data_IF_029947656114
#
_entry.id   IF_029947656114
#
_cell.length_a   1.000
_cell.length_b   1.000
_cell.length_c   1.000
_cell.angle_alpha   90.00
_cell.angle_beta   90.00
_cell.angle_gamma   90.00
#
_symmetry.space_group_name_H-M   'P 1'
#
loop_
_entity.id
_entity.type
_entity.pdbx_description
1 polymer ?
#
# COMPACT_ATOMS: atom_id res chain seq x y z
N UNK A 1 16.65 12.65 -23.68
CA UNK A 1 16.97 11.61 -23.69
C UNK A 1 16.85 10.45 -23.05
N UNK A 2 16.49 9.39 -23.85
CA UNK A 2 15.86 8.37 -22.82
C UNK A 2 15.93 7.48 -21.96
N UNK A 3 17.47 7.39 -21.42
CA UNK A 3 17.73 7.41 -20.14
C UNK A 3 17.27 8.24 -19.23
N UNK A 4 17.38 9.19 -19.56
CA UNK A 4 16.58 9.87 -18.08
C UNK A 4 15.09 9.86 -17.66
N UNK A 5 14.39 9.92 -19.16
CA UNK A 5 12.74 9.92 -19.10
C UNK A 5 12.87 8.32 -18.30
N UNK A 6 13.56 7.36 -18.56
CA UNK A 6 12.95 6.03 -18.25
C UNK A 6 13.40 5.81 -16.66
N UNK A 7 14.45 6.61 -15.93
CA UNK A 7 14.95 6.76 -14.65
C UNK A 7 13.81 7.44 -14.10
N UNK A 8 13.14 8.47 -14.61
CA UNK A 8 12.08 9.46 -14.08
C UNK A 8 10.75 8.37 -13.99
N UNK A 9 10.67 7.58 -14.82
CA UNK A 9 9.67 6.83 -14.97
C UNK A 9 9.50 5.72 -13.84
N UNK A 10 10.42 5.29 -14.30
CA UNK A 10 10.89 4.20 -12.78
C UNK A 10 10.80 4.78 -11.65
N UNK A 11 11.48 5.47 -11.13
CA UNK A 11 11.34 6.45 -9.76
C UNK A 11 9.63 7.00 -9.34
N UNK A 12 9.48 7.47 -10.68
CA UNK A 12 8.23 7.85 -10.10
C UNK A 12 6.79 6.96 -9.74
N UNK A 13 7.02 5.85 -10.53
CA UNK A 13 6.19 4.31 -10.76
C UNK A 13 6.61 3.44 -9.05
N UNK A 14 7.93 3.95 -8.77
CA UNK A 14 8.17 3.15 -7.37
C UNK A 14 7.36 4.32 -6.37
N UNK A 15 7.61 5.15 -6.51
CA UNK A 15 6.92 6.60 -5.50
C UNK A 15 5.23 6.53 -4.95
N UNK A 16 4.87 5.65 -6.28
CA UNK A 16 3.37 5.25 -6.89
C UNK A 16 2.73 4.00 -5.44
N UNK A 17 4.03 3.09 -5.60
CA UNK A 17 3.65 1.95 -5.06
C UNK A 17 3.63 0.31 -5.66
N UNK A 18 4.04 0.62 -7.54
CA UNK A 18 4.37 0.03 -8.02
C UNK A 18 5.77 -0.95 -7.44
N UNK A 19 5.13 -2.67 -7.86
CA UNK A 19 6.37 -3.61 -7.92
C UNK A 19 7.25 -3.53 -9.03
N UNK A 20 8.14 -4.15 -8.75
CA UNK A 20 9.47 -4.27 -9.76
C UNK A 20 8.54 -4.49 -11.33
N UNK A 21 7.98 -5.89 -11.39
CA UNK A 21 7.99 -6.62 -12.49
C UNK A 21 6.56 -5.95 -13.35
N UNK A 22 5.19 -4.86 -12.45
CA UNK A 22 4.79 -3.68 -12.96
C UNK A 22 4.99 -2.88 -13.61
N UNK A 23 6.39 -2.46 -13.04
CA UNK A 23 7.44 -1.00 -13.45
C UNK A 23 7.51 -1.71 -15.09
N UNK A 24 8.20 -3.17 -15.43
CA UNK A 24 8.59 -3.84 -16.35
C UNK A 24 7.32 -3.68 -17.46
N UNK A 25 6.05 -3.85 -17.07
CA UNK A 25 4.79 -3.69 -18.03
C UNK A 25 4.44 -2.63 -18.10
N UNK A 26 4.28 -1.85 -17.36
CA UNK A 26 4.53 -0.17 -18.01
C UNK A 26 5.78 0.26 -19.04
N UNK A 27 6.36 -0.06 -18.83
CA UNK A 27 7.72 0.26 -19.37
C UNK A 27 7.64 -0.67 -20.94
N UNK A 28 7.07 -1.63 -20.83
CA UNK A 28 7.05 -2.22 -22.08
C UNK A 28 5.76 -2.04 -22.86
N UNK A 29 4.79 -1.42 -22.17
CA UNK A 29 3.69 -0.43 -22.72
C UNK A 29 3.83 0.78 -23.11
N UNK A 30 5.07 1.72 -22.78
CA UNK A 30 5.23 2.62 -23.33
C UNK A 30 6.11 2.53 -24.43
N UNK A 31 6.78 1.78 -24.75
CA UNK A 31 7.45 1.58 -25.61
C UNK A 31 6.79 0.99 -27.02
N UNK A 32 5.65 0.06 -26.47
CA UNK A 32 4.70 -0.33 -27.12
C UNK A 32 4.25 0.36 -28.18
N UNK A 33 4.10 1.05 -29.36
CA UNK A 33 3.22 2.08 -30.17
C UNK A 33 1.77 1.42 -30.44
N UNK A 34 1.56 -0.03 -30.30
CA UNK A 34 0.33 -0.35 -30.56
C UNK A 34 -0.33 0.04 -29.38
N UNK A 35 -0.05 0.29 -28.17
CA UNK A 35 -0.54 -0.12 -26.91
C UNK A 35 -1.92 0.46 -26.76
N UNK A 36 -2.60 -0.06 -26.08
CA UNK A 36 -4.19 0.82 -26.08
C UNK A 36 -4.53 1.84 -24.26
N UNK A 37 -4.73 2.63 -24.35
CA UNK A 37 -4.89 3.45 -22.95
C UNK A 37 -5.80 2.75 -22.12
N UNK A 38 -6.65 1.86 -22.25
CA UNK A 38 -7.50 0.59 -21.67
C UNK A 38 -6.64 -0.30 -21.18
N UNK A 39 -5.52 -0.85 -21.81
CA UNK A 39 -4.95 -1.76 -21.05
C UNK A 39 -4.02 -1.28 -19.64
N UNK A 40 -3.45 0.20 -19.89
CA UNK A 40 -2.56 1.30 -18.79
C UNK A 40 -3.64 1.25 -17.41
N UNK A 41 -5.04 2.16 -18.25
CA UNK A 41 -5.85 2.26 -17.27
C UNK A 41 -6.63 0.69 -16.11
N UNK A 42 -6.72 -0.05 -16.65
CA UNK A 42 -6.21 -1.78 -16.25
C UNK A 42 -5.47 -1.69 -15.13
N UNK A 43 -4.35 -1.70 -15.52
CA UNK A 43 -2.85 -2.16 -14.61
C UNK A 43 -3.17 -0.79 -13.26
N UNK A 44 -3.51 0.61 -13.94
CA UNK A 44 -3.64 1.67 -12.97
C UNK A 44 -4.71 1.21 -11.96
N UNK A 45 -5.92 0.70 -12.39
CA UNK A 45 -7.11 0.45 -11.64
C UNK A 45 -6.82 -0.70 -10.88
N UNK A 46 -6.52 -1.68 -11.00
CA UNK A 46 -6.10 -2.88 -10.54
C UNK A 46 -5.18 -2.29 -9.08
N UNK A 47 -4.00 -1.54 -9.26
CA UNK A 47 -3.01 -1.37 -8.23
C UNK A 47 -4.00 -0.04 -7.63
N UNK A 48 -4.77 0.42 -7.90
CA UNK A 48 -5.69 1.39 -6.92
C UNK A 48 -6.91 0.98 -5.90
N UNK A 49 -7.39 -0.52 -6.30
CA UNK A 49 -7.65 -1.44 -5.46
C UNK A 49 -6.78 -2.04 -4.51
N UNK A 50 -6.14 -2.38 -4.77
CA UNK A 50 -4.70 -2.84 -4.26
C UNK A 50 -4.15 -1.86 -3.07
N UNK A 51 -4.02 -0.73 -3.21
CA UNK A 51 -3.85 0.07 -2.58
C UNK A 51 -4.67 0.49 -1.21
N UNK A 52 -6.27 0.32 -1.54
CA UNK A 52 -7.53 0.46 -1.00
C UNK A 52 -7.82 -0.60 -0.44
N UNK A 53 -7.24 -1.82 -0.41
CA UNK A 53 -7.26 -2.73 0.60
C UNK A 53 -6.38 -2.58 1.47
N UNK A 54 -4.82 -1.87 1.29
CA UNK A 54 -4.28 -1.95 2.13
C UNK A 54 -4.23 -0.67 2.91
N UNK A 55 -5.07 0.24 2.77
CA UNK A 55 -5.21 1.16 3.09
C UNK A 55 -6.75 0.76 4.39
N UNK A 56 -7.58 -0.13 4.23
CA UNK A 56 -8.41 -0.80 4.77
C UNK A 56 -7.61 -1.59 5.85
N UNK A 57 -6.70 -2.03 5.62
CA UNK A 57 -6.41 -3.38 7.02
C UNK A 57 -5.01 -1.75 7.53
N UNK A 58 -4.34 -1.12 7.16
CA UNK A 58 -3.76 -0.44 7.71
C UNK A 58 -5.27 0.20 9.02
N UNK A 59 -6.09 0.84 8.32
CA UNK A 59 -7.34 1.39 9.53
C UNK A 59 -7.81 0.70 10.15
N UNK A 60 -8.11 -0.97 9.92
CA UNK A 60 -8.42 -2.04 10.69
C UNK A 60 -6.97 -2.61 11.99
N UNK A 61 -5.68 -2.20 11.70
CA UNK A 61 -4.49 -2.05 12.90
C UNK A 61 -4.27 -0.89 13.38
N UNK A 62 -5.01 0.05 12.90
CA UNK A 62 -5.04 2.15 13.42
C UNK A 62 -6.39 1.66 14.86
N UNK A 63 -7.65 1.27 14.30
CA UNK A 63 -9.02 0.92 14.82
C UNK A 63 -8.63 0.17 16.29
N UNK A 64 -8.12 -1.05 16.06
CA UNK A 64 -7.87 -2.18 16.77
C UNK A 64 -6.89 -1.56 18.18
N UNK A 65 -5.74 -0.71 17.54
CA UNK A 65 -4.74 -0.40 18.81
C UNK A 65 -5.68 0.62 19.30
N UNK A 66 -6.59 1.73 18.70
CA UNK A 66 -7.26 2.72 19.52
C UNK A 66 -8.10 1.80 20.43
N UNK A 67 -8.77 1.26 19.95
CA UNK A 67 -9.10 0.28 21.20
C UNK A 67 -8.99 0.08 22.40
N UNK A 68 -7.64 -0.69 22.20
CA UNK A 68 -7.14 -1.32 22.88
C UNK A 68 -6.67 -0.11 24.01
N UNK A 69 -5.70 1.11 23.19
CA UNK A 69 -5.87 2.73 24.34
C UNK A 69 -6.73 2.67 25.25
N UNK A 70 -7.95 2.52 24.42
CA UNK A 70 -9.43 4.03 24.98
C UNK A 70 -9.53 2.59 26.56
N UNK A 71 -9.49 1.21 26.26
CA UNK A 71 -9.21 0.55 27.45
C UNK A 71 -8.70 1.11 28.09
N UNK A 72 -7.39 1.27 28.12
CA UNK A 72 -6.49 1.71 29.46
C UNK A 72 -6.66 2.99 30.29
N UNK A 73 -6.84 2.94 31.02
CA UNK A 73 -7.15 3.76 31.94
C UNK A 73 -5.73 4.76 32.15
N UNK A 74 -4.61 4.09 31.84
CA UNK A 74 -3.15 5.02 31.33
C UNK A 74 -2.52 4.71 33.47
N UNK A 75 -3.24 3.91 34.22
CA UNK A 75 -2.40 3.98 35.17
C UNK A 75 -1.72 2.47 35.64
N UNK A 76 -1.39 2.36 36.98
CA UNK A 76 -0.46 1.53 37.52
C UNK A 76 -0.84 0.10 37.23
N UNK A 77 -1.98 -0.13 37.06
CA UNK A 77 -2.49 -1.45 36.73
C UNK A 77 -1.84 -2.21 35.92
N UNK A 78 -1.23 -3.48 36.88
CA UNK A 78 -0.94 -4.61 36.26
C UNK A 78 -1.20 -5.11 34.62
N UNK A 79 -2.39 -5.34 34.67
CA UNK A 79 -2.91 -5.48 33.40
C UNK A 79 -3.35 -4.61 32.52
N UNK A 80 -2.30 -4.59 31.63
CA UNK A 80 -2.57 -3.72 30.70
C UNK A 80 -3.37 -4.28 28.91
N UNK A 81 -4.89 -3.49 28.66
CA UNK A 81 -5.58 -4.24 27.86
C UNK A 81 -4.77 -4.21 26.42
N UNK A 82 -3.77 -3.96 26.05
CA UNK A 82 -3.25 -3.68 24.76
C UNK A 82 -2.46 -4.80 24.80
N UNK A 83 -1.29 -5.42 25.87
CA UNK A 83 -0.50 -5.93 26.57
C UNK A 83 -1.36 -7.69 25.94
N UNK A 84 -2.45 -7.57 26.78
CA UNK A 84 -3.65 -9.08 26.87
C UNK A 84 -3.66 -9.14 25.54
N UNK A 85 -4.43 -7.90 24.94
CA UNK A 85 -5.14 -8.27 23.85
C UNK A 85 -4.23 -9.33 22.58
N UNK A 86 -2.48 -8.30 22.62
CA UNK A 86 -1.66 -9.00 21.65
C UNK A 86 -1.55 -10.21 22.00
N UNK A 87 -0.91 -10.79 23.57
CA UNK A 87 -1.11 -12.05 23.79
C UNK A 87 -2.44 -13.15 23.41
N UNK A 88 -3.20 -12.39 23.30
CA UNK A 88 -4.40 -13.57 22.84
C UNK A 88 -4.30 -13.65 21.16
N UNK A 89 -3.61 -12.29 20.75
CA UNK A 89 -3.58 -13.23 19.06
C UNK A 89 -4.77 -12.58 18.25
N UNK A 90 -5.49 -12.01 19.37
CA UNK A 90 -7.08 -10.94 18.72
C UNK A 90 -6.99 -9.89 18.16
#
# INVERSE_FOLDING_TARGET
EKDVHRLRFVRRARDLGFAVDEIQTLLDLWNDRSRHSADVKRIARGHIEDLQQRIASLQQMVDTLQTLMDCCAGGERPDCPILVGLERGE
#
